data_IF_792153134643
#
_entry.id   IF_792153134643
#
_cell.length_a   1.000
_cell.length_b   1.000
_cell.length_c   1.000
_cell.angle_alpha   90.00
_cell.angle_beta   90.00
_cell.angle_gamma   90.00
#
_symmetry.space_group_name_H-M   'P 1'
#
loop_
_entity.id
_entity.type
_entity.pdbx_description
1 polymer ?
#
# COMPACT_ATOMS: atom_id res chain seq x y z
N UNK A 1 -22.52 -17.36 29.61
CA UNK A 1 -22.91 -16.22 29.73
C UNK A 1 -23.20 -15.33 28.89
N UNK A 2 -24.50 -14.99 28.03
CA UNK A 2 -24.85 -14.26 27.09
C UNK A 2 -26.27 -13.61 27.16
N UNK A 3 -26.70 -13.74 28.46
CA UNK A 3 -28.39 -12.88 28.08
C UNK A 3 -28.05 -11.71 28.88
N UNK A 4 -26.90 -11.25 29.55
CA UNK A 4 -26.86 -9.40 29.48
C UNK A 4 -26.91 -8.88 28.14
N UNK A 5 -25.67 -9.66 27.60
CA UNK A 5 -25.62 -8.74 25.88
C UNK A 5 -27.11 -8.30 25.14
N UNK A 6 -27.99 -9.69 24.81
CA UNK A 6 -29.13 -9.44 23.98
C UNK A 6 -30.08 -8.99 24.60
N UNK A 7 -30.18 -8.34 25.88
CA UNK A 7 -31.31 -7.17 26.23
C UNK A 7 -30.89 -5.83 26.24
N UNK A 8 -29.36 -5.33 26.29
CA UNK A 8 -29.15 -4.35 26.30
C UNK A 8 -29.51 -3.81 24.71
N UNK A 9 -28.79 -4.58 23.78
CA UNK A 9 -29.06 -4.52 22.46
C UNK A 9 -30.52 -3.82 21.87
N UNK A 10 -31.33 -4.67 22.49
CA UNK A 10 -33.28 -4.65 22.47
C UNK A 10 -33.62 -3.13 22.92
N UNK A 11 -33.12 -2.25 24.13
CA UNK A 11 -33.10 -1.58 24.58
C UNK A 11 -32.66 -0.16 23.54
N UNK A 12 -31.37 -0.75 23.19
CA UNK A 12 -30.53 0.56 22.50
C UNK A 12 -31.95 0.76 21.19
N UNK A 13 -31.91 -0.64 20.57
CA UNK A 13 -32.56 -0.79 19.44
C UNK A 13 -33.84 0.47 19.61
N UNK A 14 -35.25 0.59 20.81
CA UNK A 14 -36.19 1.07 20.58
C UNK A 14 -35.79 2.64 21.40
N UNK A 15 -35.14 2.69 21.83
CA UNK A 15 -34.79 4.38 22.50
C UNK A 15 -33.98 5.22 21.51
N UNK A 16 -33.24 4.46 20.56
CA UNK A 16 -32.06 5.46 19.13
C UNK A 16 -32.24 4.54 17.98
N UNK A 17 -32.13 3.49 18.23
CA UNK A 17 -32.31 3.15 16.76
C UNK A 17 -33.33 3.29 15.67
N UNK A 18 -34.64 2.92 16.04
CA UNK A 18 -35.75 2.69 15.72
C UNK A 18 -36.30 4.09 15.54
N UNK A 19 -36.13 5.71 15.93
CA UNK A 19 -36.38 6.83 16.23
C UNK A 19 -35.25 7.16 14.55
N UNK A 20 -34.35 6.73 14.82
CA UNK A 20 -33.67 7.42 13.68
C UNK A 20 -33.83 6.82 12.53
N UNK A 21 -34.14 5.66 12.48
CA UNK A 21 -34.86 4.63 10.71
C UNK A 21 -35.86 5.80 10.38
N UNK A 22 -36.55 6.12 11.50
CA UNK A 22 -38.20 6.50 11.17
C UNK A 22 -37.70 7.91 10.85
N UNK A 23 -37.02 8.71 11.20
CA UNK A 23 -36.23 9.89 11.09
C UNK A 23 -35.48 10.18 9.37
N UNK A 24 -34.78 8.94 9.44
CA UNK A 24 -33.49 9.17 7.91
C UNK A 24 -33.70 7.94 6.96
N UNK A 25 -34.93 7.11 7.18
CA UNK A 25 -34.60 5.68 6.32
C UNK A 25 -35.83 5.49 6.00
N UNK A 26 -37.24 5.64 6.73
CA UNK A 26 -37.83 4.99 6.27
C UNK A 26 -39.17 6.09 5.01
N UNK A 27 -39.05 7.20 4.80
CA UNK A 27 -39.37 7.72 3.80
C UNK A 27 -39.34 7.70 2.55
N UNK A 28 -38.01 6.44 2.53
CA UNK A 28 -37.84 6.27 1.26
C UNK A 28 -37.32 4.88 1.09
N UNK A 29 -37.58 4.17 2.40
CA UNK A 29 -37.06 2.39 2.73
C UNK A 29 -38.59 1.89 3.56
N UNK A 30 -39.46 3.29 3.58
CA UNK A 30 -41.00 2.63 4.07
C UNK A 30 -41.95 1.89 3.15
N UNK A 31 -43.40 1.58 3.98
CA UNK A 31 -44.31 0.95 3.47
C UNK A 31 -44.42 1.64 1.81
N UNK A 32 -44.68 3.20 1.67
CA UNK A 32 -45.44 3.79 0.66
C UNK A 32 -43.72 3.99 -0.46
N UNK A 33 -43.00 3.75 0.22
CA UNK A 33 -41.52 3.66 -1.19
C UNK A 33 -40.50 2.82 -0.79
N UNK A 34 -40.16 2.20 -1.37
CA UNK A 34 -39.23 0.85 -1.40
C UNK A 34 -38.20 1.30 -2.31
N UNK A 35 -36.54 2.50 -2.43
CA UNK A 35 -36.40 2.42 -2.83
C UNK A 35 -34.85 1.54 -3.12
N UNK A 36 -34.86 0.82 -4.04
CA UNK A 36 -33.40 -0.38 -4.14
C UNK A 36 -34.14 -1.86 -3.57
N UNK A 37 -35.60 -1.86 -3.73
CA UNK A 37 -36.01 -2.90 -3.11
C UNK A 37 -36.17 -3.01 -2.16
N UNK A 38 -35.41 -2.37 -0.71
CA UNK A 38 -35.26 -2.22 0.23
C UNK A 38 -36.18 -1.96 1.25
N UNK A 39 -36.65 -2.41 2.13
CA UNK A 39 -37.79 -1.60 3.38
C UNK A 39 -37.08 -2.03 4.90
N UNK A 40 -36.90 -0.96 5.58
CA UNK A 40 -36.64 -1.00 7.06
C UNK A 40 -37.79 -0.41 8.47
N UNK A 41 -39.10 -0.35 7.74
CA UNK A 41 -40.00 -0.08 8.83
C UNK A 41 -40.01 -1.14 9.42
N UNK A 42 -40.15 -2.35 9.44
CA UNK A 42 -40.40 -4.07 10.03
C UNK A 42 -39.18 -4.26 10.19
N UNK A 43 -37.25 -3.49 10.21
CA UNK A 43 -37.00 -4.41 11.37
C UNK A 43 -36.99 -3.86 12.79
N UNK A 44 -35.95 -5.20 12.79
CA UNK A 44 -36.17 -5.94 14.52
C UNK A 44 -34.32 -5.43 14.86
N UNK A 45 -34.23 -5.36 15.88
CA UNK A 45 -33.40 -5.85 16.71
C UNK A 45 -32.73 -7.05 16.27
N UNK A 46 -33.16 -8.22 15.49
CA UNK A 46 -32.97 -9.60 15.41
C UNK A 46 -32.16 -9.97 14.50
N UNK A 47 -30.85 -10.13 14.69
CA UNK A 47 -29.70 -10.56 13.97
C UNK A 47 -29.50 -12.07 13.41
N UNK A 48 -31.16 -12.70 13.97
CA UNK A 48 -30.67 -14.54 13.73
C UNK A 48 -31.34 -14.56 12.62
N UNK A 49 -32.10 -13.95 11.64
CA UNK A 49 -33.01 -13.35 10.36
C UNK A 49 -31.94 -13.27 9.56
N UNK A 50 -31.40 -14.38 8.57
CA UNK A 50 -30.27 -13.97 7.54
C UNK A 50 -30.69 -13.20 6.31
N UNK A 51 -31.98 -12.72 6.36
CA UNK A 51 -32.78 -11.79 5.44
C UNK A 51 -32.51 -10.67 5.91
N UNK A 52 -32.93 -10.37 7.56
CA UNK A 52 -33.05 -8.79 7.97
C UNK A 52 -31.41 -8.82 8.40
N UNK A 53 -30.43 -9.62 8.52
CA UNK A 53 -29.25 -9.56 8.80
C UNK A 53 -28.11 -8.85 7.98
N UNK A 54 -28.94 -9.23 6.54
CA UNK A 54 -28.19 -8.82 5.03
C UNK A 54 -28.79 -7.06 4.78
N UNK A 55 -30.22 -7.39 4.88
CA UNK A 55 -30.00 -5.58 5.10
C UNK A 55 -29.39 -4.49 5.80
N UNK A 56 -29.47 -4.99 7.39
CA UNK A 56 -28.44 -4.31 8.34
C UNK A 56 -27.10 -4.14 7.99
N UNK A 57 -26.72 -4.93 6.82
CA UNK A 57 -25.11 -5.24 6.56
C UNK A 57 -25.27 -4.21 5.33
N UNK A 58 -25.98 -4.01 4.77
CA UNK A 58 -26.03 -2.92 3.31
C UNK A 58 -26.59 -1.67 3.84
N UNK A 59 -27.44 -1.48 4.85
CA UNK A 59 -27.39 -0.49 5.62
C UNK A 59 -26.31 0.29 6.30
N UNK A 60 -25.65 -0.86 6.97
CA UNK A 60 -24.30 -0.04 7.88
C UNK A 60 -23.09 0.32 6.54
N UNK A 61 -22.78 -0.85 5.69
CA UNK A 61 -22.30 0.15 4.28
C UNK A 61 -22.93 1.50 3.78
N UNK A 62 -24.06 1.53 3.41
CA UNK A 62 -24.40 2.71 3.22
C UNK A 62 -24.32 3.91 3.77
N UNK A 63 -24.47 3.56 5.42
CA UNK A 63 -24.10 4.42 5.67
C UNK A 63 -22.46 5.08 6.13
N UNK A 64 -21.68 4.05 6.54
CA UNK A 64 -20.45 4.10 6.18
C UNK A 64 -19.58 4.71 4.66
N UNK A 65 -20.29 4.73 3.72
CA UNK A 65 -19.97 5.26 2.70
C UNK A 65 -20.64 6.40 2.63
N UNK A 66 -21.67 7.14 3.31
CA UNK A 66 -22.58 8.29 2.92
C UNK A 66 -23.25 8.75 2.43
N UNK A 67 -23.29 7.28 1.48
CA UNK A 67 -24.75 7.20 0.29
C UNK A 67 -26.14 7.72 0.62
N UNK A 68 -26.12 7.36 2.01
CA UNK A 68 -27.88 7.07 2.97
C UNK A 68 -27.30 8.22 3.60
N UNK A 69 -28.59 9.09 4.05
CA UNK A 69 -29.48 9.53 3.43
C UNK A 69 -29.29 9.92 1.92
N UNK A 70 -29.80 9.74 0.56
CA UNK A 70 -29.48 10.60 -0.15
C UNK A 70 -29.76 11.98 -0.44
N UNK A 71 -28.92 12.47 -1.29
CA UNK A 71 -28.79 13.80 -1.43
C UNK A 71 -30.12 14.35 -1.55
N UNK A 72 -31.74 13.91 -2.09
CA UNK A 72 -33.03 13.87 -2.19
C UNK A 72 -33.39 14.16 -0.78
N UNK A 73 -33.03 13.79 0.47
CA UNK A 73 -33.41 13.57 1.65
C UNK A 73 -33.73 14.72 2.22
N UNK A 74 -34.71 15.52 2.87
CA UNK A 74 -35.10 16.33 3.74
C UNK A 74 -34.39 16.50 5.11
N UNK A 75 -33.34 15.35 5.65
CA UNK A 75 -32.99 15.65 7.25
C UNK A 75 -31.55 14.61 7.08
N UNK A 76 -30.83 15.04 7.09
CA UNK A 76 -29.38 14.30 7.49
C UNK A 76 -29.12 14.18 9.00
N UNK A 77 -28.45 13.31 9.12
CA UNK A 77 -27.97 12.76 10.90
C UNK A 77 -26.72 13.71 10.79
N UNK A 78 -26.44 13.82 12.28
CA UNK A 78 -25.09 13.94 12.69
C UNK A 78 -23.70 12.63 12.64
N UNK A 79 -23.03 13.23 12.59
CA UNK A 79 -21.79 12.15 12.38
C UNK A 79 -21.85 11.50 13.92
N UNK A 80 -22.45 11.54 15.07
CA UNK A 80 -22.39 11.26 16.64
C UNK A 80 -23.71 10.10 16.00
N UNK A 81 -24.65 10.72 15.58
CA UNK A 81 -25.54 10.00 15.47
C UNK A 81 -25.38 8.58 14.34
N UNK A 82 -24.77 9.16 13.07
CA UNK A 82 -24.64 7.96 12.22
C UNK A 82 -23.42 7.15 12.61
N UNK A 83 -22.33 7.46 13.59
CA UNK A 83 -21.36 6.63 14.46
C UNK A 83 -21.93 5.56 15.46
N UNK A 84 -22.80 6.12 16.05
CA UNK A 84 -23.43 5.09 17.28
C UNK A 84 -24.20 4.33 16.76
N UNK A 85 -25.22 4.46 15.14
CA UNK A 85 -26.00 3.19 14.64
C UNK A 85 -24.71 2.59 14.05
N UNK A 86 -23.70 2.86 13.32
CA UNK A 86 -23.02 2.02 12.47
C UNK A 86 -22.20 0.89 13.45
N UNK A 87 -22.20 1.40 15.07
CA UNK A 87 -21.25 1.03 16.03
C UNK A 87 -21.99 -0.38 16.45
N UNK A 88 -23.50 0.12 17.04
CA UNK A 88 -24.66 -0.54 17.00
C UNK A 88 -25.17 -2.09 15.87
N UNK A 89 -24.79 -1.62 15.07
CA UNK A 89 -25.12 -2.33 14.15
C UNK A 89 -24.36 -3.96 13.85
N UNK A 90 -22.68 -3.03 14.09
CA UNK A 90 -21.71 -3.70 13.80
C UNK A 90 -21.54 -4.93 15.25
N UNK A 91 -21.79 -4.18 16.23
CA UNK A 91 -21.80 -5.31 17.62
C UNK A 91 -22.92 -6.15 17.31
N UNK A 92 -24.02 -5.45 16.66
CA UNK A 92 -25.33 -6.88 16.62
C UNK A 92 -25.19 -7.45 15.77
N UNK A 93 -24.78 -7.67 15.15
CA UNK A 93 -23.85 -8.89 13.74
C UNK A 93 -23.17 -9.58 14.10
N UNK A 94 -21.69 -8.77 14.80
CA UNK A 94 -20.89 -9.70 15.48
C UNK A 94 -21.11 -10.77 16.97
N UNK A 95 -21.98 -10.55 17.27
CA UNK A 95 -23.07 -11.10 18.08
C UNK A 95 -23.99 -12.33 17.80
N UNK A 96 -24.28 -12.32 16.46
CA UNK A 96 -24.82 -13.04 15.83
C UNK A 96 -24.24 -14.26 15.23
N UNK A 97 -22.60 -14.08 15.34
CA UNK A 97 -21.26 -14.42 14.79
C UNK A 97 -21.58 -14.48 13.07
N UNK A 98 -22.10 -13.17 13.02
CA UNK A 98 -22.24 -12.83 11.09
C UNK A 98 -21.52 -11.63 11.36
N UNK A 99 -19.82 -12.28 10.69
CA UNK A 99 -18.71 -11.38 10.17
C UNK A 99 -18.91 -10.33 9.13
N UNK A 100 -19.34 -8.93 9.83
CA UNK A 100 -19.36 -8.09 9.08
C UNK A 100 -18.11 -7.80 8.23
N UNK A 101 -17.93 -8.44 6.55
CA UNK A 101 -16.70 -7.69 5.71
C UNK A 101 -16.92 -5.85 6.15
N UNK A 102 -15.94 -5.62 7.00
CA UNK A 102 -15.38 -4.15 7.00
C UNK A 102 -14.58 -4.02 5.76
N UNK A 103 -15.52 -3.38 4.35
CA UNK A 103 -15.51 -2.87 3.77
C UNK A 103 -14.54 -1.65 3.01
N UNK A 104 -14.73 -0.67 4.46
CA UNK A 104 -13.71 0.31 3.81
C UNK A 104 -12.02 -0.42 4.35
N UNK A 105 -11.72 -1.65 4.88
CA UNK A 105 -10.27 -1.88 4.76
C UNK A 105 -10.23 -2.85 3.93
N UNK A 106 -11.10 -3.01 2.67
CA UNK A 106 -10.99 -3.72 1.35
C UNK A 106 -9.93 -2.63 -0.23
N UNK A 107 -9.66 -3.16 -0.44
CA UNK A 107 -8.80 -2.39 -2.20
C UNK A 107 -9.91 -2.11 -2.69
N UNK A 108 -9.71 -0.92 -2.91
CA UNK A 108 -10.99 0.29 -3.92
C UNK A 108 -11.69 1.38 -2.79
N UNK A 109 -11.73 0.72 -1.37
CA UNK A 109 -12.49 1.92 -0.67
C UNK A 109 -12.06 2.43 0.34
N UNK A 110 -10.18 1.97 0.46
CA UNK A 110 -9.19 3.02 1.23
C UNK A 110 -9.39 4.94 1.04
N UNK A 111 -10.20 5.80 0.25
CA UNK A 111 -9.92 6.56 -0.01
C UNK A 111 -11.73 7.45 -0.14
N UNK A 112 -12.28 7.22 0.64
CA UNK A 112 -13.65 7.99 0.77
C UNK A 112 -13.69 9.69 1.51
N UNK A 113 -13.56 10.23 0.59
CA UNK A 113 -13.57 11.77 1.31
C UNK A 113 -14.70 12.25 0.07
N UNK A 114 -15.20 13.43 1.44
CA UNK A 114 -16.91 13.43 1.03
C UNK A 114 -16.82 14.01 -0.48
N UNK A 115 -17.58 14.50 -1.14
CA UNK A 115 -17.84 15.33 -2.23
C UNK A 115 -17.57 16.61 -1.95
N UNK A 116 -18.05 17.20 -0.96
CA UNK A 116 -18.42 18.54 -1.02
C UNK A 116 -16.82 18.75 -0.40
N UNK A 117 -16.18 18.34 0.58
CA UNK A 117 -14.90 18.40 0.67
C UNK A 117 -13.83 18.11 -0.29
N UNK A 118 -14.16 17.34 -1.43
CA UNK A 118 -13.32 17.29 -2.27
C UNK A 118 -13.25 18.41 -3.30
N UNK A 119 -14.42 18.72 -3.51
CA UNK A 119 -15.08 19.74 -4.40
C UNK A 119 -15.41 21.31 -4.20
N UNK A 120 -15.08 21.39 -2.65
CA UNK A 120 -15.06 23.07 -1.83
C UNK A 120 -14.15 23.99 -2.83
N UNK A 121 -14.89 25.34 -2.60
CA UNK A 121 -13.92 26.09 -3.46
C UNK A 121 -12.80 26.81 -2.72
N UNK A 122 -12.86 26.48 -1.44
CA UNK A 122 -11.57 26.07 -1.01
C UNK A 122 -10.71 25.31 -1.56
N UNK A 123 -10.46 24.46 -1.91
CA UNK A 123 -9.75 23.09 -2.59
C UNK A 123 -9.32 23.58 -3.95
N UNK A 124 -10.39 24.20 -4.48
CA UNK A 124 -9.65 24.59 -6.08
C UNK A 124 -8.63 25.76 -6.15
N UNK A 125 -8.63 26.39 -4.74
CA UNK A 125 -6.88 27.48 -4.65
C UNK A 125 -5.98 26.61 -3.92
N UNK A 126 -6.25 25.19 -4.05
CA UNK A 126 -5.37 24.57 -3.35
C UNK A 126 -4.26 24.26 -4.30
N UNK A 127 -2.85 24.39 -4.06
CA UNK A 127 -1.70 23.61 -5.41
C UNK A 127 -1.33 22.73 -4.18
N UNK A 128 -2.34 21.27 -4.84
CA UNK A 128 -1.56 20.02 -4.64
C UNK A 128 -0.13 19.44 -5.35
N UNK A 129 1.02 19.63 -4.48
CA UNK A 129 1.94 18.71 -5.04
C UNK A 129 2.08 17.44 -4.88
N UNK A 130 2.10 16.80 -6.33
CA UNK A 130 1.56 15.64 -7.16
C UNK A 130 2.66 14.98 -7.04
N UNK A 131 3.98 15.11 -5.95
CA UNK A 131 4.35 13.83 -5.64
C UNK A 131 3.76 12.78 -5.13
N UNK A 132 4.43 11.36 -6.21
CA UNK A 132 3.33 10.09 -6.16
C UNK A 132 2.31 9.63 -5.23
N UNK A 133 1.45 9.58 -6.19
CA UNK A 133 0.01 8.89 -5.53
C UNK A 133 0.54 7.40 -5.20
N UNK A 134 0.95 7.59 -3.30
CA UNK A 134 0.92 6.73 -2.56
C UNK A 134 -0.95 6.21 -2.50
N UNK A 135 -0.77 5.01 -2.43
CA UNK A 135 -2.16 3.96 -1.69
C UNK A 135 -2.24 4.03 -0.50
N UNK A 136 -3.13 4.44 0.11
CA UNK A 136 -2.81 4.47 1.63
C UNK A 136 -4.12 3.80 1.95
N UNK A 137 -3.48 2.41 2.58
CA UNK A 137 -4.33 1.36 3.31
C UNK A 137 -4.21 1.68 4.62
N UNK A 138 -5.77 1.88 5.70
CA UNK A 138 -5.54 1.61 6.41
C UNK A 138 -4.53 0.68 7.40
N UNK A 139 -3.83 0.89 8.77
CA UNK A 139 -3.85 -0.35 9.49
C UNK A 139 -4.38 -1.25 10.02
N UNK A 140 -5.59 -0.74 10.52
CA UNK A 140 -6.79 -1.95 10.51
C UNK A 140 -6.69 -2.71 9.34
N UNK A 141 -6.81 -2.31 8.10
CA UNK A 141 -7.07 -2.81 6.67
C UNK A 141 -6.12 -3.81 6.49
N UNK A 142 -4.71 -3.61 6.89
CA UNK A 142 -3.11 -4.02 6.48
C UNK A 142 -3.26 -5.27 7.54
N UNK A 143 -3.72 -4.97 8.79
CA UNK A 143 -3.98 -6.31 9.70
C UNK A 143 -4.74 -7.17 9.22
N UNK A 144 -5.85 -6.97 8.95
CA UNK A 144 -6.95 -7.62 8.63
C UNK A 144 -6.77 -8.59 7.06
N UNK A 145 -5.80 -8.19 5.89
CA UNK A 145 -4.77 -8.75 5.14
C UNK A 145 -4.52 -9.97 4.99
N UNK A 146 -3.36 -9.43 6.23
CA UNK A 146 -1.83 -10.04 6.86
C UNK A 146 -2.72 -11.08 7.38
N UNK A 147 -4.13 -11.52 8.51
CA UNK A 147 -4.43 -11.88 9.47
C UNK A 147 -5.44 -13.14 7.94
N UNK A 148 -5.85 -12.56 7.37
CA UNK A 148 -7.24 -13.40 6.05
C UNK A 148 -5.43 -14.89 5.08
N UNK A 149 -4.74 -13.83 4.96
CA UNK A 149 -3.74 -14.56 4.00
C UNK A 149 -2.61 -15.74 4.44
N UNK A 150 -3.31 -15.58 5.93
CA UNK A 150 -1.69 -16.19 6.94
C UNK A 150 -0.37 -16.35 6.39
N UNK A 151 -0.14 -14.90 5.98
CA UNK A 151 1.17 -14.57 5.89
C UNK A 151 1.37 -13.57 7.46
N UNK A 152 2.57 -13.91 7.08
CA UNK A 152 3.63 -13.78 8.58
C UNK A 152 4.34 -12.63 8.76
N UNK A 153 4.11 -11.47 7.08
CA UNK A 153 4.66 -10.55 7.02
C UNK A 153 4.73 -9.66 5.31
N UNK A 154 4.43 -8.65 5.59
CA UNK A 154 4.65 -7.96 4.07
C UNK A 154 5.98 -7.03 4.02
N UNK A 155 7.00 -7.96 3.38
CA UNK A 155 8.87 -7.43 3.88
C UNK A 155 9.27 -6.02 3.01
N UNK A 156 8.23 -5.29 2.40
CA UNK A 156 8.74 -4.06 1.69
C UNK A 156 7.89 -2.46 1.81
N UNK A 157 6.93 -2.44 3.46
CA UNK A 157 6.45 -0.96 3.62
C UNK A 157 7.34 -0.09 4.23
N UNK A 158 7.64 0.81 3.41
CA UNK A 158 8.44 2.02 4.10
C UNK A 158 7.61 3.01 5.08
N UNK A 159 7.61 3.10 6.45
CA UNK A 159 6.62 3.84 7.27
C UNK A 159 7.01 5.28 7.41
N UNK A 160 6.56 6.08 6.82
CA UNK A 160 6.45 7.66 7.33
C UNK A 160 5.47 8.27 8.35
N UNK A 161 5.73 8.53 9.81
CA UNK A 161 4.67 9.52 10.46
C UNK A 161 5.46 10.55 10.77
N UNK A 162 4.85 11.90 10.56
CA UNK A 162 5.34 13.61 10.45
C UNK A 162 6.22 14.32 10.71
N UNK A 163 7.34 14.72 10.46
CA UNK A 163 8.11 16.02 10.85
C UNK A 163 9.33 16.15 9.78
N UNK A 164 9.65 17.67 9.78
CA UNK A 164 10.39 18.12 8.58
C UNK A 164 12.05 17.70 9.06
N UNK A 165 12.08 15.91 8.63
CA UNK A 165 13.39 15.56 8.88
C UNK A 165 14.03 15.58 7.37
N UNK A 166 14.66 16.05 7.22
CA UNK A 166 15.80 16.61 6.11
C UNK A 166 17.13 15.87 5.78
N UNK A 167 17.36 14.89 7.47
CA UNK A 167 17.89 14.39 7.53
C UNK A 167 17.36 12.92 7.52
N UNK A 168 17.39 12.08 6.74
CA UNK A 168 16.83 10.54 7.10
C UNK A 168 18.02 9.71 7.33
N UNK A 169 19.21 9.98 7.43
CA UNK A 169 20.42 9.24 7.70
C UNK A 169 20.19 8.27 9.21
N UNK A 170 19.76 8.77 10.07
CA UNK A 170 19.31 8.23 11.25
C UNK A 170 18.07 7.93 11.58
N UNK A 171 17.43 7.96 10.94
CA UNK A 171 15.91 7.04 10.93
C UNK A 171 15.32 5.61 10.47
N UNK A 172 16.27 5.26 9.46
CA UNK A 172 16.33 3.60 9.04
C UNK A 172 17.47 3.52 9.42
N UNK A 173 18.08 2.83 10.04
CA UNK A 173 18.48 1.99 10.01
C UNK A 173 18.00 0.65 9.56
N UNK A 174 19.56 0.83 8.34
CA UNK A 174 19.28 -0.37 6.80
C UNK A 174 20.12 -1.87 8.28
N UNK A 175 18.51 -2.42 8.51
CA UNK A 175 18.79 -3.56 9.87
C UNK A 175 19.92 -5.10 8.89
N UNK A 176 20.46 -5.49 9.80
CA UNK A 176 20.90 -6.88 9.11
C UNK A 176 19.69 -7.70 8.46
N UNK A 177 18.68 -8.05 8.51
CA UNK A 177 17.30 -8.89 7.75
C UNK A 177 17.35 -8.08 6.57
N UNK A 178 17.03 -7.15 6.37
CA UNK A 178 17.02 -5.81 5.19
C UNK A 178 17.94 -6.05 4.68
N UNK A 179 19.42 -5.95 5.08
CA UNK A 179 20.53 -6.55 4.34
C UNK A 179 20.90 -7.34 3.62
N UNK A 180 20.47 -8.42 4.38
CA UNK A 180 20.50 -9.65 4.05
C UNK A 180 19.65 -9.95 2.81
N UNK A 181 18.26 -9.73 3.03
CA UNK A 181 17.77 -10.21 1.47
C UNK A 181 17.89 -9.16 0.85
N UNK A 182 18.19 -8.12 0.63
CA UNK A 182 18.04 -7.12 -0.19
C UNK A 182 19.91 -7.61 -1.26
N UNK A 183 20.60 -8.22 -0.71
CA UNK A 183 22.02 -8.86 -0.83
C UNK A 183 21.26 -10.02 -1.43
N UNK A 184 20.89 -10.62 -1.16
CA UNK A 184 20.70 -12.45 -1.79
C UNK A 184 19.82 -11.70 -2.93
N UNK A 185 18.76 -10.94 -2.97
CA UNK A 185 18.07 -10.47 -4.43
C UNK A 185 18.91 -10.09 -5.29
N UNK A 186 20.37 -9.49 -4.85
CA UNK A 186 20.73 -8.59 -6.03
C UNK A 186 21.77 -9.65 -6.33
N UNK A 187 22.60 -10.32 -5.16
CA UNK A 187 23.01 -11.92 -5.88
C UNK A 187 22.59 -12.58 -6.51
N UNK A 188 20.98 -13.01 -6.75
CA UNK A 188 20.25 -13.51 -7.23
C UNK A 188 20.61 -12.99 -8.57
N UNK A 189 19.55 -12.04 -8.86
CA UNK A 189 19.91 -11.17 -9.94
C UNK A 189 21.04 -11.09 -10.58
N UNK A 190 22.11 -10.36 -9.99
CA UNK A 190 22.95 -10.39 -10.78
C UNK A 190 23.75 -11.71 -11.46
N UNK A 191 23.50 -12.97 -10.66
CA UNK A 191 23.77 -14.06 -11.26
C UNK A 191 23.05 -14.30 -12.35
N UNK A 192 22.06 -14.13 -12.77
CA UNK A 192 21.17 -14.10 -14.04
C UNK A 192 21.87 -13.04 -15.10
N UNK A 193 22.42 -12.00 -14.48
CA UNK A 193 22.49 -11.11 -15.76
C UNK A 193 24.29 -11.13 -15.72
N UNK A 194 24.97 -11.77 -15.14
CA UNK A 194 26.16 -12.40 -15.40
C UNK A 194 25.98 -13.29 -16.18
N UNK A 195 25.18 -14.07 -16.05
CA UNK A 195 25.35 -15.62 -17.43
C UNK A 195 24.50 -14.75 -18.82
N UNK A 196 23.64 -13.89 -18.39
CA UNK A 196 23.39 -13.30 -20.00
C UNK A 196 24.85 -12.66 -20.52
N UNK A 197 25.48 -11.49 -19.98
CA UNK A 197 26.36 -11.07 -20.15
C UNK A 197 27.62 -11.70 -21.06
N UNK A 198 27.94 -12.88 -20.46
CA UNK A 198 28.75 -13.94 -21.04
C UNK A 198 28.56 -14.27 -22.56
N UNK A 199 27.32 -14.60 -22.89
CA UNK A 199 27.07 -14.20 -24.69
C UNK A 199 27.62 -13.62 -25.34
N UNK A 200 27.63 -11.81 -24.70
CA UNK A 200 27.84 -10.90 -24.95
C UNK A 200 29.53 -10.94 -25.29
N UNK A 201 30.24 -11.15 -24.01
CA UNK A 201 31.60 -11.26 -23.96
C UNK A 201 32.71 -12.28 -24.80
N UNK A 202 31.69 -13.48 -25.32
CA UNK A 202 32.29 -14.37 -25.95
C UNK A 202 32.20 -13.69 -27.39
N UNK A 203 31.07 -13.10 -27.96
CA UNK A 203 30.81 -12.40 -29.01
C UNK A 203 31.90 -11.11 -29.22
N UNK A 204 32.32 -10.36 -28.46
CA UNK A 204 33.28 -9.66 -28.17
C UNK A 204 34.83 -10.21 -28.58
N UNK A 205 35.21 -11.15 -27.50
CA UNK A 205 35.74 -12.13 -28.19
C UNK A 205 36.42 -12.46 -29.30
N UNK A 206 35.53 -12.66 -29.82
CA UNK A 206 35.71 -13.07 -31.69
C UNK A 206 35.61 -11.95 -32.57
N UNK A 207 35.16 -10.48 -31.74
CA UNK A 207 35.40 -9.16 -32.69
C UNK A 207 36.80 -8.74 -32.41
N UNK A 208 37.86 -9.93 -31.59
CA UNK A 208 39.34 -9.67 -31.35
C UNK A 208 39.68 -8.66 -30.35
N UNK A 209 38.04 -8.25 -28.94
CA UNK A 209 38.74 -7.53 -27.72
C UNK A 209 39.15 -8.33 -27.01
N UNK A 210 39.72 -8.33 -26.08
CA UNK A 210 40.64 -8.49 -24.80
C UNK A 210 39.83 -9.00 -23.76
N UNK A 211 39.74 -10.05 -23.01
CA UNK A 211 38.37 -10.44 -21.91
C UNK A 211 38.69 -9.22 -20.95
N UNK A 212 39.57 -8.77 -20.69
CA UNK A 212 39.38 -7.58 -20.07
C UNK A 212 38.61 -6.48 -20.59
N UNK A 213 39.07 -6.12 -21.64
CA UNK A 213 38.55 -4.98 -22.59
C UNK A 213 36.50 -5.69 -22.75
N UNK A 214 36.43 -6.72 -22.63
CA UNK A 214 34.49 -6.88 -22.69
C UNK A 214 34.12 -6.95 -21.64
N UNK A 215 34.84 -7.27 -20.47
CA UNK A 215 34.06 -7.40 -18.89
C UNK A 215 34.04 -6.04 -18.70
N UNK A 216 34.90 -5.07 -19.02
CA UNK A 216 34.74 -3.64 -18.76
C UNK A 216 33.54 -2.88 -19.57
N UNK A 217 33.25 -3.26 -20.93
CA UNK A 217 32.46 -2.76 -21.78
C UNK A 217 30.93 -3.39 -21.18
N UNK A 218 30.63 -5.12 -19.98
CA UNK A 218 29.65 -5.24 -19.69
C UNK A 218 29.28 -4.32 -18.66
N UNK A 219 30.47 -4.29 -17.58
CA UNK A 219 30.31 -3.58 -16.48
C UNK A 219 29.92 -2.18 -16.83
N UNK A 220 30.34 -1.46 -17.62
CA UNK A 220 29.91 0.21 -18.47
C UNK A 220 28.20 -0.38 -18.72
N UNK A 221 27.75 -1.58 -19.12
CA UNK A 221 26.87 -1.62 -19.94
C UNK A 221 25.77 -1.38 -18.14
N UNK A 222 25.83 -2.46 -17.35
CA UNK A 222 25.32 -2.62 -15.99
C UNK A 222 25.36 -1.56 -15.21
N UNK A 223 26.32 -0.74 -15.34
CA UNK A 223 26.60 0.81 -14.78
C UNK A 223 25.29 1.60 -14.89
N UNK A 224 25.21 1.56 -16.51
CA UNK A 224 24.36 2.33 -17.22
C UNK A 224 22.73 2.94 -16.67
N UNK A 225 22.81 0.96 -16.86
CA UNK A 225 21.51 0.44 -16.98
C UNK A 225 20.73 0.95 -14.89
N UNK A 226 21.60 0.13 -14.27
CA UNK A 226 21.60 0.39 -12.70
C UNK A 226 21.68 2.14 -12.35
N UNK A 227 22.42 2.74 -12.47
CA UNK A 227 22.97 3.88 -11.79
C UNK A 227 22.67 5.20 -13.12
N UNK A 228 22.41 4.98 -14.11
CA UNK A 228 22.03 5.55 -15.41
C UNK A 228 23.66 6.53 -15.57
N UNK A 229 24.30 6.10 -14.93
CA UNK A 229 25.64 7.15 -14.87
C UNK A 229 26.86 6.36 -15.62
N UNK A 230 27.85 6.57 -16.43
CA UNK A 230 29.09 5.64 -16.42
C UNK A 230 30.04 5.63 -14.88
N UNK A 231 30.58 4.34 -15.07
CA UNK A 231 31.90 4.33 -13.82
C UNK A 231 32.66 5.56 -14.00
N UNK A 232 33.55 5.99 -12.79
CA UNK A 232 35.07 6.75 -12.96
C UNK A 232 35.84 5.34 -13.11
N UNK A 233 37.46 5.70 -13.70
CA UNK A 233 38.38 4.88 -13.95
C UNK A 233 38.45 4.65 -12.04
N UNK A 234 38.73 5.24 -11.06
CA UNK A 234 38.89 4.33 -10.13
C UNK A 234 37.74 3.26 -9.51
N UNK A 235 36.51 3.82 -9.68
CA UNK A 235 35.32 2.82 -9.46
C UNK A 235 35.10 1.75 -11.03
N UNK A 236 35.81 2.04 -12.05
CA UNK A 236 36.33 0.52 -13.00
C UNK A 236 37.40 -0.13 -12.25
N UNK A 237 38.39 0.09 -11.88
CA UNK A 237 39.46 -0.59 -11.77
C UNK A 237 39.51 -1.38 -10.41
N UNK A 238 38.71 -0.70 -9.24
CA UNK A 238 38.31 -1.65 -8.05
C UNK A 238 37.24 -2.36 -8.76
N UNK A 239 36.47 -2.56 -9.52
CA UNK A 239 35.56 -3.48 -10.03
C UNK A 239 36.41 -4.72 -10.65
N UNK A 240 36.73 -3.95 -11.63
CA UNK A 240 38.01 -5.12 -12.46
C UNK A 240 38.67 -5.74 -11.80
N UNK A 241 39.57 -5.25 -10.49
CA UNK A 241 40.07 -5.91 -9.54
C UNK A 241 39.36 -7.35 -8.24
N UNK A 242 37.81 -6.85 -8.30
CA UNK A 242 37.13 -7.24 -7.53
C UNK A 242 36.69 -8.81 -8.65
N UNK A 243 36.30 -8.27 -9.74
CA UNK A 243 36.06 -9.74 -10.93
C UNK A 243 37.28 -10.58 -10.92
N UNK A 244 38.31 -9.76 -11.35
CA UNK A 244 39.58 -10.88 -11.20
C UNK A 244 40.13 -11.83 -10.37
N UNK A 245 39.68 -11.37 -8.87
CA UNK A 245 39.76 -11.92 -7.45
C UNK A 245 38.83 -13.20 -7.16
N UNK A 246 37.62 -12.65 -7.43
CA UNK A 246 36.50 -13.76 -7.35
C UNK A 246 36.20 -15.09 -8.27
N UNK A 247 36.47 -14.27 -9.47
CA UNK A 247 36.44 -15.37 -10.66
C UNK A 247 37.79 -16.16 -10.53
N UNK A 248 39.10 -15.51 -9.80
CA UNK A 248 40.24 -16.74 -9.25
C UNK A 248 39.76 -17.82 -8.32
N UNK A 249 38.65 -17.48 -7.40
CA UNK A 249 38.74 -17.89 -6.43
C UNK A 249 37.02 -19.23 -6.57
N UNK A 250 36.51 -18.77 -6.96
CA UNK A 250 34.99 -19.44 -7.21
C UNK A 250 34.85 -19.41 -8.66
N UNK A 251 35.57 -18.97 -9.64
CA UNK A 251 35.30 -19.57 -11.10
C UNK A 251 34.14 -18.58 -12.28
N UNK A 252 34.41 -18.51 -13.34
CA UNK A 252 33.62 -18.02 -13.65
C UNK A 252 31.57 -18.34 -13.88
N UNK A 253 30.58 -17.38 -14.18
CA UNK A 253 30.83 -16.02 -13.68
C UNK A 253 30.89 -15.57 -12.52
N UNK A 254 31.27 -16.62 -11.38
CA UNK A 254 31.51 -15.23 -10.42
C UNK A 254 31.39 -13.61 -10.09
N UNK A 255 32.90 -13.82 -10.78
CA UNK A 255 33.50 -12.37 -10.78
C UNK A 255 32.46 -11.37 -11.16
N UNK A 256 31.56 -11.69 -11.99
CA UNK A 256 30.78 -10.93 -12.97
C UNK A 256 29.45 -10.60 -12.05
N UNK A 257 29.17 -11.52 -11.61
CA UNK A 257 27.70 -11.56 -10.51
C UNK A 257 28.23 -10.87 -9.23
N UNK A 258 29.19 -10.33 -8.68
CA UNK A 258 29.81 -10.21 -7.66
C UNK A 258 29.97 -8.66 -7.77
N UNK A 259 30.52 -8.30 -9.03
CA UNK A 259 30.91 -6.90 -9.48
C UNK A 259 29.25 -6.43 -9.33
N UNK A 260 28.37 -7.06 -10.09
CA UNK A 260 26.80 -6.63 -10.50
C UNK A 260 25.93 -6.52 -9.19
N UNK A 261 26.19 -7.31 -8.16
CA UNK A 261 25.72 -7.08 -7.42
C UNK A 261 26.32 -5.74 -6.17
N UNK A 262 27.48 -5.66 -6.33
CA UNK A 262 27.81 -4.62 -6.01
C UNK A 262 28.17 -3.10 -6.17
N UNK A 263 27.25 -3.26 -7.92
CA UNK A 263 26.61 -2.16 -8.21
C UNK A 263 25.52 -1.50 -8.14
N UNK A 264 24.43 -2.64 -7.56
CA UNK A 264 23.21 -3.45 -6.97
C UNK A 264 23.09 -2.15 -5.33
N UNK A 265 24.18 -2.96 -4.85
CA UNK A 265 24.33 -2.73 -3.11
C UNK A 265 25.01 -1.03 -3.09
N UNK A 266 25.30 -0.66 -3.92
CA UNK A 266 25.86 0.69 -3.46
C UNK A 266 24.77 1.73 -3.09
N UNK A 267 25.34 2.48 -1.98
CA UNK A 267 24.40 3.69 -1.44
C UNK A 267 23.36 4.57 -2.46
N UNK A 268 24.00 4.51 -3.79
CA UNK A 268 23.09 5.61 -4.88
C UNK A 268 22.43 4.94 -5.17
N UNK A 269 22.27 3.52 -5.29
CA UNK A 269 21.32 2.79 -6.21
C UNK A 269 20.33 2.22 -4.52
N UNK A 270 20.55 1.97 -3.52
CA UNK A 270 19.99 1.60 -2.89
C UNK A 270 18.92 2.35 -2.16
N UNK A 271 19.44 3.81 -2.11
CA UNK A 271 18.78 5.48 -1.26
C UNK A 271 18.41 6.08 -2.57
N UNK A 272 18.55 5.44 -3.61
CA UNK A 272 18.11 6.57 -4.97
C UNK A 272 16.48 7.11 -4.41
N UNK A 273 16.65 8.41 -4.40
CA UNK A 273 15.87 9.61 -4.40
C UNK A 273 15.48 10.06 -5.75
N UNK A 274 14.52 9.78 -6.39
CA UNK A 274 13.49 10.86 -7.91
C UNK A 274 13.79 12.10 -7.57
N UNK A 275 14.20 12.80 -7.26
CA UNK A 275 14.10 14.33 -7.47
C UNK A 275 13.67 14.59 -8.76
N UNK A 276 12.88 15.60 -8.82
CA UNK A 276 12.61 15.98 -10.29
C UNK A 276 12.94 17.56 -9.86
N UNK A 277 14.17 17.89 -10.11
CA UNK A 277 14.83 19.18 -10.10
C UNK A 277 16.01 19.28 -11.26
N UNK A 278 15.73 20.79 -11.76
CA UNK A 278 16.93 20.84 -12.81
C UNK A 278 18.24 20.62 -11.84
N UNK A 279 19.46 20.06 -12.32
CA UNK A 279 20.37 20.29 -11.34
C UNK A 279 21.16 22.06 -11.31
N UNK A 280 22.14 22.01 -10.59
CA UNK A 280 22.44 23.03 -10.27
C UNK A 280 24.27 22.82 -10.75
N UNK A 281 24.96 23.85 -10.65
CA UNK A 281 26.42 23.88 -11.56
C UNK A 281 27.36 22.79 -11.12
N UNK A 282 26.91 21.92 -9.56
CA UNK A 282 27.86 21.13 -9.48
C UNK A 282 27.81 19.54 -9.56
N UNK A 283 26.36 19.57 -10.48
CA UNK A 283 26.11 18.36 -11.17
C UNK A 283 25.09 17.45 -9.75
N UNK A 284 25.01 17.59 -8.62
CA UNK A 284 24.28 16.78 -7.55
C UNK A 284 23.02 17.06 -7.72
N UNK A 285 21.84 16.42 -8.42
CA UNK A 285 20.94 16.35 -7.99
C UNK A 285 20.47 15.04 -7.04
N UNK A 286 19.78 16.11 -6.24
CA UNK A 286 19.17 15.16 -4.81
C UNK A 286 17.90 14.91 -5.24
#
# INVERSE_FOLDING_TARGET
MSAVGSAAFGDEFKDRIQPFLKTYCVACHGPEKQKGKIRVDHLTASMSDRKEAEIWSRALEAIEFGEMPSDKADKFPTKAEARFVQDWIARTLDQAGLEVEERKDKEGYGNLVSHELLFAPAESKRTIDVAARLWRISPKALANTVRGARIVSNPFALDKPHGNFRDFKGKYSFNSLMAEQVTELALAHSLKEAQNARKMIVVLREKGSSIDEANQEAIKRHYHHVLRRSPTEKEMDALMALLKKVDADLGVPRGLQAVYASIILQPETLFRFEGTGDADEEGLVA
#
